data_IF_253100668526
#
_entry.id   IF_253100668526
#
_cell.length_a   1.000
_cell.length_b   1.000
_cell.length_c   1.000
_cell.angle_alpha   90.00
_cell.angle_beta   90.00
_cell.angle_gamma   90.00
#
_symmetry.space_group_name_H-M   'P 1'
#
loop_
_entity.id
_entity.type
_entity.pdbx_description
1 polymer ?
#
# COMPACT_ATOMS: atom_id res chain seq x y z
N UNK A 1 -7.57 74.44 -50.11
CA UNK A 1 -8.10 73.29 -49.97
C UNK A 1 -7.51 72.45 -49.32
N UNK A 2 -8.25 72.63 -48.47
CA UNK A 2 -8.32 71.48 -47.47
C UNK A 2 -6.91 70.00 -46.77
N UNK A 3 -6.74 70.33 -45.73
CA UNK A 3 -7.01 70.00 -44.15
C UNK A 3 -5.64 68.12 -44.42
N UNK A 4 -5.34 67.99 -43.39
CA UNK A 4 -5.34 68.30 -42.13
C UNK A 4 -3.59 67.83 -41.45
N UNK A 5 -3.21 68.81 -40.81
CA UNK A 5 -2.70 68.65 -39.58
C UNK A 5 -1.31 67.72 -38.72
N UNK A 6 -0.52 68.34 -38.62
CA UNK A 6 0.88 68.23 -37.88
C UNK A 6 0.88 67.22 -36.71
N UNK A 7 1.65 66.82 -36.28
CA UNK A 7 2.16 66.31 -35.02
C UNK A 7 2.74 65.13 -34.43
N UNK A 8 3.71 66.52 -34.01
CA UNK A 8 5.85 66.02 -33.26
C UNK A 8 5.93 64.90 -32.41
N UNK A 9 7.41 64.91 -32.86
CA UNK A 9 8.32 63.89 -32.50
C UNK A 9 8.84 63.82 -30.67
N UNK A 10 9.33 63.22 -30.24
CA UNK A 10 9.85 62.00 -29.50
C UNK A 10 9.56 61.00 -28.46
N UNK A 11 9.74 60.18 -28.30
CA UNK A 11 10.49 59.52 -26.84
C UNK A 11 11.48 58.44 -26.91
N UNK A 12 12.39 58.87 -26.58
CA UNK A 12 13.77 57.48 -26.16
C UNK A 12 12.84 56.62 -25.09
N UNK A 13 13.48 55.41 -25.05
CA UNK A 13 13.22 54.09 -24.14
C UNK A 13 13.24 52.90 -25.12
N UNK A 14 14.06 51.83 -24.82
CA UNK A 14 15.32 51.21 -24.10
C UNK A 14 15.58 50.22 -24.27
N UNK A 15 17.14 50.01 -24.62
CA UNK A 15 17.54 48.05 -24.67
C UNK A 15 16.78 47.25 -23.90
N UNK A 16 16.03 46.48 -24.22
CA UNK A 16 15.62 44.96 -23.57
C UNK A 16 15.44 44.14 -24.43
N UNK A 17 16.47 43.01 -24.54
CA UNK A 17 16.77 41.70 -24.85
C UNK A 17 15.50 41.17 -25.27
N UNK A 18 16.02 40.76 -26.44
CA UNK A 18 14.80 39.58 -27.54
C UNK A 18 15.65 38.36 -26.49
N UNK A 19 14.94 38.08 -25.80
CA UNK A 19 15.29 36.79 -25.32
C UNK A 19 14.40 35.79 -26.59
N UNK A 20 15.14 35.40 -27.30
CA UNK A 20 14.36 34.18 -28.02
C UNK A 20 14.15 33.12 -27.06
N UNK A 21 12.83 32.45 -26.68
CA UNK A 21 12.48 30.82 -26.58
C UNK A 21 13.01 30.87 -27.80
N UNK A 22 14.09 29.87 -27.46
CA UNK A 22 14.89 28.79 -27.90
C UNK A 22 13.66 27.66 -28.23
N UNK A 23 12.85 27.14 -29.03
CA UNK A 23 12.34 26.38 -29.11
C UNK A 23 13.37 25.20 -29.57
N UNK A 24 13.01 24.26 -28.41
CA UNK A 24 14.50 23.52 -28.76
C UNK A 24 14.05 22.52 -30.17
N UNK A 25 12.80 22.50 -30.88
CA UNK A 25 12.44 22.01 -31.74
C UNK A 25 13.12 22.26 -33.39
N UNK A 26 14.40 23.14 -33.26
CA UNK A 26 15.39 23.64 -34.26
C UNK A 26 16.58 23.73 -33.83
N UNK A 27 16.88 23.21 -32.79
CA UNK A 27 18.31 22.99 -32.54
C UNK A 27 18.75 21.81 -33.58
N UNK A 28 20.31 21.69 -34.12
CA UNK A 28 20.99 21.31 -34.32
C UNK A 28 21.51 20.01 -33.81
N UNK A 29 21.60 18.81 -34.32
CA UNK A 29 22.33 17.68 -33.37
C UNK A 29 23.47 17.83 -33.10
N UNK A 30 24.12 18.91 -33.23
CA UNK A 30 25.61 18.79 -32.77
C UNK A 30 25.63 19.76 -31.72
N UNK A 31 24.40 20.82 -31.42
CA UNK A 31 24.33 21.76 -30.31
C UNK A 31 23.46 20.84 -29.46
N UNK A 32 22.57 19.96 -29.77
CA UNK A 32 21.71 19.05 -28.92
C UNK A 32 22.63 18.30 -28.22
N UNK A 33 23.94 17.48 -28.75
CA UNK A 33 24.73 16.76 -28.42
C UNK A 33 26.05 17.45 -27.22
N UNK A 34 26.10 18.91 -27.48
CA UNK A 34 26.86 19.82 -26.64
C UNK A 34 25.98 20.29 -25.58
N UNK A 35 25.12 20.73 -25.69
CA UNK A 35 23.79 20.65 -24.21
C UNK A 35 24.37 19.30 -23.34
N UNK A 36 23.99 18.37 -23.89
CA UNK A 36 24.45 16.99 -23.24
C UNK A 36 25.79 16.41 -23.00
N UNK A 37 26.88 17.32 -23.33
CA UNK A 37 28.61 16.97 -23.47
C UNK A 37 28.80 16.35 -21.93
N UNK A 38 29.26 15.33 -21.69
CA UNK A 38 29.79 14.68 -20.47
C UNK A 38 28.37 13.71 -19.86
N UNK A 39 27.43 13.95 -20.22
CA UNK A 39 26.15 13.41 -19.71
C UNK A 39 26.41 11.67 -20.63
N UNK A 40 25.85 10.54 -19.90
CA UNK A 40 25.63 9.39 -21.11
C UNK A 40 24.57 9.73 -21.61
N UNK A 41 23.46 10.73 -22.46
CA UNK A 41 22.29 11.31 -22.73
C UNK A 41 22.93 11.73 -24.01
N UNK A 42 23.97 11.92 -24.09
CA UNK A 42 24.69 12.16 -25.54
C UNK A 42 24.94 11.16 -26.54
N UNK A 43 24.53 10.11 -26.53
CA UNK A 43 24.70 8.94 -26.89
C UNK A 43 23.04 8.81 -27.88
N UNK A 44 22.15 9.05 -27.08
CA UNK A 44 20.71 8.81 -27.24
C UNK A 44 20.48 9.12 -28.63
N UNK A 45 19.41 8.95 -29.72
CA UNK A 45 18.90 9.54 -30.55
C UNK A 45 18.47 10.59 -30.62
N UNK A 46 18.52 11.80 -31.75
CA UNK A 46 18.60 13.43 -31.49
C UNK A 46 17.32 13.98 -31.24
N UNK A 47 16.38 13.18 -31.56
CA UNK A 47 14.38 13.36 -30.95
C UNK A 47 14.32 13.06 -29.75
N UNK A 48 15.43 12.00 -28.91
CA UNK A 48 15.24 11.84 -27.46
C UNK A 48 15.87 13.01 -26.97
N UNK A 49 17.28 13.34 -27.36
CA UNK A 49 17.79 14.48 -26.69
C UNK A 49 17.07 15.84 -26.85
N UNK A 50 16.20 15.72 -27.81
CA UNK A 50 15.37 16.86 -27.66
C UNK A 50 14.26 16.58 -26.93
N UNK A 51 13.90 15.27 -26.29
CA UNK A 51 12.71 15.53 -25.45
C UNK A 51 13.77 15.62 -23.88
N UNK A 52 14.86 15.30 -23.84
CA UNK A 52 15.75 15.33 -22.31
C UNK A 52 15.88 16.90 -22.38
N UNK A 53 16.46 17.92 -23.27
CA UNK A 53 16.19 19.00 -23.17
C UNK A 53 15.57 20.00 -22.96
N UNK A 54 13.81 19.61 -23.76
CA UNK A 54 12.81 19.89 -22.76
C UNK A 54 12.51 19.80 -21.39
N UNK A 55 12.67 18.98 -20.97
CA UNK A 55 12.74 18.71 -19.54
C UNK A 55 13.69 18.89 -18.45
N UNK A 56 14.08 20.00 -18.72
CA UNK A 56 15.34 20.80 -17.76
C UNK A 56 15.12 20.02 -16.74
N UNK A 57 16.67 19.15 -16.18
CA UNK A 57 17.00 18.33 -15.17
C UNK A 57 15.94 17.01 -14.92
N UNK A 58 16.27 16.18 -15.96
CA UNK A 58 15.50 14.99 -15.83
C UNK A 58 15.66 14.23 -14.08
N UNK A 59 14.58 14.25 -13.57
CA UNK A 59 14.65 13.52 -12.08
C UNK A 59 14.72 11.79 -12.86
N UNK A 60 14.37 10.77 -12.07
CA UNK A 60 13.86 9.55 -12.53
C UNK A 60 12.32 9.12 -12.84
N UNK A 61 11.15 10.06 -12.42
CA UNK A 61 10.44 9.85 -12.77
C UNK A 61 9.77 10.60 -14.20
N UNK A 62 11.09 11.29 -14.69
CA UNK A 62 11.03 11.84 -16.12
C UNK A 62 11.33 10.94 -16.86
N UNK A 63 12.51 9.97 -16.55
CA UNK A 63 13.76 8.64 -17.11
C UNK A 63 12.47 7.58 -17.37
N UNK A 64 11.74 7.41 -16.37
CA UNK A 64 10.64 6.55 -16.23
C UNK A 64 9.50 6.66 -17.18
N UNK A 65 8.90 7.87 -17.68
CA UNK A 65 8.13 8.52 -18.43
C UNK A 65 8.30 8.14 -20.11
N UNK A 66 9.96 8.87 -20.23
CA UNK A 66 10.98 8.60 -21.59
C UNK A 66 11.05 7.15 -22.03
N UNK A 67 11.31 6.04 -20.57
CA UNK A 67 11.27 4.79 -21.02
C UNK A 67 9.60 4.29 -21.25
N UNK A 68 8.32 5.20 -21.02
CA UNK A 68 6.93 4.76 -21.83
C UNK A 68 6.59 5.12 -23.25
N UNK A 69 7.57 6.43 -23.41
CA UNK A 69 7.53 6.77 -24.55
C UNK A 69 8.76 6.48 -25.77
N UNK A 70 9.43 6.21 -25.16
CA UNK A 70 10.49 4.84 -26.38
C UNK A 70 11.20 3.29 -25.23
N UNK A 71 10.42 2.56 -25.43
CA UNK A 71 10.44 1.37 -25.27
C UNK A 71 12.14 0.62 -25.52
N UNK A 72 12.05 0.92 -26.84
CA UNK A 72 13.29 -0.06 -27.35
C UNK A 72 14.62 0.64 -26.65
N UNK A 73 14.77 1.10 -25.74
CA UNK A 73 16.15 2.05 -25.42
C UNK A 73 15.89 2.03 -23.69
N UNK A 74 15.12 1.20 -23.61
CA UNK A 74 15.56 -0.15 -22.04
C UNK A 74 17.09 0.09 -21.74
N UNK A 75 17.72 -1.21 -22.75
CA UNK A 75 19.14 -0.97 -22.46
C UNK A 75 19.86 0.51 -22.27
N UNK A 76 19.74 1.21 -23.40
CA UNK A 76 20.54 2.73 -23.34
C UNK A 76 20.17 3.33 -22.43
N UNK A 77 18.64 3.51 -21.81
CA UNK A 77 18.57 4.45 -20.42
C UNK A 77 18.68 3.49 -19.29
N UNK A 78 19.07 2.41 -19.06
CA UNK A 78 19.44 1.02 -18.02
C UNK A 78 20.94 1.72 -17.72
N UNK A 79 21.70 1.15 -18.71
CA UNK A 79 23.27 1.97 -18.79
C UNK A 79 22.82 3.24 -18.47
N UNK A 80 22.40 4.08 -18.42
CA UNK A 80 22.74 5.41 -18.30
C UNK A 80 22.32 5.73 -16.93
N UNK A 81 21.41 4.66 -15.97
CA UNK A 81 21.21 5.41 -14.65
C UNK A 81 22.63 4.66 -13.84
N UNK A 82 23.07 5.95 -12.52
CA UNK A 82 23.85 5.34 -12.55
C UNK A 82 24.05 3.95 -11.57
N UNK A 83 25.17 2.80 -12.14
CA UNK A 83 25.45 1.69 -11.33
C UNK A 83 26.47 1.75 -10.52
N UNK A 84 26.05 3.18 -9.60
CA UNK A 84 26.92 3.51 -8.48
C UNK A 84 27.02 2.60 -6.57
N UNK A 85 28.39 1.97 -6.83
CA UNK A 85 28.60 1.22 -5.70
C UNK A 85 27.11 1.33 -4.61
N UNK A 86 26.84 0.48 -3.69
CA UNK A 86 26.11 0.53 -2.66
C UNK A 86 25.99 1.22 -1.74
N UNK A 87 27.21 1.87 -1.44
CA UNK A 87 27.86 2.83 -0.65
C UNK A 87 27.87 4.04 -1.22
N UNK A 88 27.74 4.25 -2.54
CA UNK A 88 27.51 5.77 -2.87
C UNK A 88 25.93 6.12 -3.51
N UNK A 89 25.24 5.39 -3.27
CA UNK A 89 23.79 5.33 -4.00
C UNK A 89 22.98 5.60 -2.50
N UNK A 90 23.49 5.40 -1.32
CA UNK A 90 23.01 5.81 -0.17
C UNK A 90 23.71 6.97 0.98
N UNK A 91 24.21 7.83 0.34
CA UNK A 91 24.73 9.07 0.69
C UNK A 91 26.20 8.63 1.30
N UNK A 92 26.78 7.89 0.91
CA UNK A 92 28.28 7.82 1.59
C UNK A 92 28.11 7.53 2.74
N UNK A 93 29.14 7.62 3.88
CA UNK A 93 29.63 6.74 4.68
C UNK A 93 29.25 7.23 6.33
N UNK A 94 28.31 8.46 6.20
CA UNK A 94 28.29 9.36 7.06
C UNK A 94 26.72 9.61 6.95
N UNK A 95 25.54 9.18 5.94
CA UNK A 95 24.33 9.79 6.21
C UNK A 95 23.27 8.50 6.06
N UNK A 96 22.99 7.75 7.63
CA UNK A 96 22.37 6.80 7.82
C UNK A 96 20.79 7.49 7.84
N UNK A 97 20.61 8.08 6.53
CA UNK A 97 19.24 8.00 5.89
C UNK A 97 18.52 6.81 5.32
N UNK A 98 17.39 6.69 6.01
CA UNK A 98 16.59 5.47 5.91
C UNK A 98 15.97 5.34 4.14
N UNK A 99 16.24 3.73 3.82
CA UNK A 99 16.28 3.74 2.76
C UNK A 99 14.64 4.29 2.19
N UNK A 100 15.05 5.14 0.95
CA UNK A 100 13.38 6.05 0.43
C UNK A 100 12.62 4.57 0.24
N UNK A 101 11.08 5.03 0.56
CA UNK A 101 10.03 4.54 0.35
C UNK A 101 9.80 5.11 -1.41
N UNK A 102 9.25 4.28 -2.31
CA UNK A 102 8.91 4.52 -3.30
C UNK A 102 7.12 4.12 -3.76
N UNK A 103 6.51 5.71 -4.67
CA UNK A 103 5.04 5.09 -4.88
C UNK A 103 4.95 5.38 -6.55
N UNK A 104 5.16 4.40 -7.15
CA UNK A 104 4.56 4.26 -8.80
C UNK A 104 2.99 3.37 -9.17
N UNK A 105 2.32 5.07 -9.72
CA UNK A 105 1.59 5.07 -10.12
C UNK A 105 1.45 5.09 -11.71
N UNK A 106 0.41 4.03 -12.10
CA UNK A 106 0.51 4.15 -13.69
C UNK A 106 -1.02 4.55 -14.22
N UNK A 107 -0.90 5.80 -14.98
CA UNK A 107 -2.17 6.22 -15.60
C UNK A 107 -2.37 5.74 -17.24
N UNK A 108 -3.19 4.46 -16.98
CA UNK A 108 -3.50 3.97 -18.25
C UNK A 108 -3.86 4.85 -19.38
N UNK A 109 -4.96 6.12 -19.13
CA UNK A 109 -5.70 6.96 -19.98
C UNK A 109 -3.93 7.68 -20.85
N UNK A 110 -3.81 8.21 -19.94
CA UNK A 110 -2.19 9.19 -20.34
C UNK A 110 -0.96 8.43 -20.73
N UNK A 111 -1.34 7.20 -20.22
CA UNK A 111 0.07 5.94 -21.10
C UNK A 111 1.81 6.82 -20.01
N UNK A 112 1.27 7.18 -18.89
CA UNK A 112 2.70 7.78 -18.25
C UNK A 112 2.41 7.24 -16.56
N UNK A 113 3.86 7.27 -15.80
CA UNK A 113 3.78 6.87 -14.77
C UNK A 113 3.65 8.20 -13.80
N UNK A 114 3.39 7.84 -12.68
CA UNK A 114 3.56 9.46 -12.06
C UNK A 114 3.75 9.07 -10.04
N UNK A 115 4.33 9.69 -10.02
CA UNK A 115 4.58 9.49 -8.25
C UNK A 115 3.08 10.14 -7.58
N UNK A 116 2.80 8.87 -6.71
CA UNK A 116 1.52 9.67 -6.20
C UNK A 116 1.28 10.61 -4.90
N UNK A 117 2.84 10.32 -4.13
CA UNK A 117 3.33 11.30 -3.09
C UNK A 117 3.22 12.58 -3.81
N UNK A 118 4.02 12.91 -5.16
CA UNK A 118 4.52 14.54 -5.47
C UNK A 118 3.10 14.88 -5.36
N UNK A 119 1.79 14.48 -5.94
CA UNK A 119 0.34 15.10 -5.93
C UNK A 119 0.09 15.29 -4.58
N UNK A 120 0.58 14.79 -3.40
CA UNK A 120 -0.21 14.96 -1.77
C UNK A 120 0.70 15.82 -1.29
N UNK A 121 1.87 16.06 -1.19
CA UNK A 121 2.76 16.52 -0.59
C UNK A 121 3.20 18.12 -1.20
N UNK A 122 3.13 18.11 -2.11
CA UNK A 122 3.90 19.30 -3.01
C UNK A 122 5.51 19.34 -2.78
N UNK A 123 5.82 17.45 -3.19
CA UNK A 123 7.37 17.25 -3.10
C UNK A 123 7.47 17.87 -4.76
N UNK A 124 8.97 18.30 -4.82
CA UNK A 124 8.89 18.47 -6.44
C UNK A 124 9.99 17.68 -6.80
N UNK A 125 10.04 16.30 -6.55
CA UNK A 125 10.95 15.68 -7.33
C UNK A 125 10.61 13.96 -6.89
N UNK A 126 9.90 12.85 -7.46
CA UNK A 126 10.06 11.61 -7.26
C UNK A 126 11.67 11.03 -6.88
N UNK A 127 12.10 10.78 -5.74
CA UNK A 127 13.23 10.44 -5.87
C UNK A 127 13.74 9.28 -6.45
N UNK A 128 15.56 8.99 -6.09
CA UNK A 128 15.65 8.08 -7.54
C UNK A 128 15.41 6.50 -7.23
N UNK A 129 14.48 6.43 -8.43
CA UNK A 129 13.80 4.83 -8.54
C UNK A 129 14.60 3.82 -9.06
N UNK A 130 15.69 4.25 -9.40
CA UNK A 130 16.43 2.66 -10.28
C UNK A 130 17.75 2.99 -9.45
N UNK A 131 18.48 1.97 -9.41
CA UNK A 131 19.95 1.16 -8.70
C UNK A 131 19.52 1.42 -7.20
N UNK A 132 19.06 1.62 -6.98
CA UNK A 132 18.70 1.29 -5.21
C UNK A 132 18.39 0.36 -4.67
N UNK A 133 18.62 0.59 -2.83
CA UNK A 133 17.83 -0.74 -2.01
C UNK A 133 16.31 0.12 -1.31
N UNK A 134 15.54 0.28 -1.99
CA UNK A 134 14.31 1.07 -1.15
C UNK A 134 13.72 0.27 0.32
N UNK A 135 13.42 0.54 1.48
CA UNK A 135 12.46 0.35 2.32
C UNK A 135 11.33 -0.35 1.68
N UNK A 136 10.57 0.48 1.25
CA UNK A 136 9.14 0.35 0.54
C UNK A 136 9.03 0.59 -1.00
N UNK A 137 8.04 -0.26 -1.67
CA UNK A 137 8.35 0.15 -3.33
C UNK A 137 6.27 -0.11 -3.18
N UNK A 138 5.51 0.88 -3.59
CA UNK A 138 4.14 1.33 -3.67
C UNK A 138 4.03 0.83 -5.29
N UNK A 139 3.24 -0.43 -5.67
CA UNK A 139 2.66 0.10 -7.01
C UNK A 139 1.64 0.12 -7.26
N UNK A 140 0.58 0.79 -8.27
CA UNK A 140 -0.77 1.25 -8.33
C UNK A 140 -0.81 1.08 -9.96
N UNK A 141 -2.26 0.33 -9.79
CA UNK A 141 -3.16 0.41 -11.03
C UNK A 141 -2.00 -0.21 -12.39
N UNK A 142 -1.02 -0.98 -12.02
CA UNK A 142 -0.36 -1.76 -13.16
C UNK A 142 -1.23 -3.09 -13.26
N UNK A 143 -1.24 -3.16 -14.87
CA UNK A 143 -1.74 -4.49 -15.50
C UNK A 143 -0.55 -5.00 -16.48
N UNK A 144 -1.18 -6.70 -16.39
CA UNK A 144 0.18 -7.27 -17.19
C UNK A 144 -0.26 -6.90 -18.87
N UNK A 145 -1.36 -6.61 -19.42
CA UNK A 145 -1.48 -6.49 -20.68
C UNK A 145 -0.54 -5.25 -21.45
N UNK A 146 -0.75 -4.10 -20.39
CA UNK A 146 0.52 -2.94 -20.65
C UNK A 146 1.54 -3.21 -20.65
N UNK A 147 2.18 -3.00 -22.29
CA UNK A 147 3.66 -2.83 -22.26
C UNK A 147 4.54 -2.45 -20.95
N UNK A 148 3.87 -1.00 -20.92
CA UNK A 148 4.69 0.35 -19.86
C UNK A 148 4.90 -0.89 -18.85
N UNK A 149 4.16 -1.69 -18.04
CA UNK A 149 4.45 -2.66 -17.03
C UNK A 149 5.52 -3.28 -17.34
N UNK A 150 5.82 -4.15 -18.40
CA UNK A 150 6.93 -5.21 -18.84
C UNK A 150 8.13 -4.06 -18.62
N UNK A 151 8.10 -3.03 -19.07
CA UNK A 151 9.43 -1.85 -19.72
C UNK A 151 9.42 -1.75 -17.99
N UNK A 152 8.82 -1.27 -16.91
CA UNK A 152 9.18 -1.03 -15.71
C UNK A 152 9.77 -1.99 -15.06
N UNK A 153 9.45 -3.62 -15.56
CA UNK A 153 9.99 -4.56 -15.06
C UNK A 153 11.51 -4.53 -15.19
N UNK A 154 11.30 -4.61 -16.56
CA UNK A 154 12.76 -5.17 -17.00
C UNK A 154 13.83 -3.83 -16.63
N UNK A 155 13.53 -2.46 -16.27
CA UNK A 155 14.49 -1.22 -15.44
C UNK A 155 14.33 -1.47 -14.17
N UNK A 156 13.83 -1.71 -13.24
CA UNK A 156 13.89 -2.17 -12.16
C UNK A 156 14.66 -3.48 -12.09
N UNK A 157 14.67 -4.61 -13.06
CA UNK A 157 15.57 -5.99 -13.27
C UNK A 157 17.33 -5.43 -13.69
N UNK A 158 17.18 -4.63 -14.36
CA UNK A 158 18.25 -4.10 -15.11
C UNK A 158 19.64 -3.30 -14.69
N UNK A 159 18.46 -2.70 -13.56
CA UNK A 159 19.36 -1.65 -12.63
C UNK A 159 19.36 -2.41 -11.18
N UNK A 160 18.97 -3.47 -11.04
CA UNK A 160 19.61 -4.47 -10.00
C UNK A 160 18.95 -3.27 -8.35
N UNK A 161 17.50 -2.90 -8.72
CA UNK A 161 16.68 -2.50 -7.68
C UNK A 161 15.83 -3.41 -6.65
N UNK A 162 16.50 -3.23 -5.45
CA UNK A 162 15.55 -4.13 -4.18
C UNK A 162 14.57 -3.28 -3.57
N UNK A 163 13.72 -3.59 -2.98
CA UNK A 163 13.19 -3.40 -1.90
C UNK A 163 13.51 -4.26 -1.00
N UNK A 164 12.91 -4.10 0.32
CA UNK A 164 12.31 -4.91 1.31
C UNK A 164 11.01 -5.19 1.58
N UNK A 165 9.70 -4.34 1.12
CA UNK A 165 8.38 -4.43 1.34
C UNK A 165 8.25 -4.21 -0.17
N UNK A 166 7.26 -4.74 -0.86
CA UNK A 166 6.47 -4.73 -2.04
C UNK A 166 5.21 -4.19 -1.88
N UNK A 167 4.63 -3.25 -1.85
CA UNK A 167 2.99 -2.94 -2.10
C UNK A 167 2.36 -3.34 -3.25
N UNK A 168 1.69 -3.72 -3.75
CA UNK A 168 1.05 -4.34 -4.74
C UNK A 168 -0.68 -3.81 -4.90
N UNK A 169 -1.23 -2.90 -5.49
CA UNK A 169 -2.18 -2.33 -5.25
C UNK A 169 -2.94 -1.99 -6.80
N UNK A 170 -3.58 -3.50 -6.87
CA UNK A 170 -4.28 -3.64 -8.22
C UNK A 170 -6.22 -3.80 -8.23
N UNK A 171 -6.98 -3.38 -9.20
CA UNK A 171 -8.23 -3.40 -9.21
C UNK A 171 -8.55 -4.69 -9.92
N UNK A 172 -7.72 -5.81 -10.09
CA UNK A 172 -8.07 -7.02 -10.32
C UNK A 172 -7.26 -7.84 -9.87
N UNK A 173 -7.09 -9.56 -9.73
CA UNK A 173 -6.14 -10.05 -8.91
C UNK A 173 -5.50 -10.48 -10.34
N UNK A 174 -4.35 -9.68 -10.34
CA UNK A 174 -3.26 -10.22 -10.94
C UNK A 174 -1.77 -10.72 -10.72
N UNK A 175 -1.56 -12.21 -10.05
CA UNK A 175 -1.02 -12.40 -9.15
C UNK A 175 0.35 -12.92 -9.75
N UNK A 176 0.66 -12.71 -11.12
CA UNK A 176 1.56 -13.46 -12.13
C UNK A 176 2.07 -11.88 -11.60
N UNK A 177 1.98 -10.99 -12.14
CA UNK A 177 2.23 -9.73 -12.09
C UNK A 177 3.16 -9.11 -10.90
N UNK A 178 2.16 -9.57 -9.85
CA UNK A 178 2.78 -9.20 -8.69
C UNK A 178 3.74 -10.02 -8.13
N UNK A 179 4.21 -11.42 -8.31
CA UNK A 179 4.76 -12.00 -8.57
C UNK A 179 5.88 -11.90 -9.11
N UNK A 180 6.32 -11.60 -10.48
CA UNK A 180 7.03 -11.01 -11.01
C UNK A 180 7.74 -9.59 -10.71
N UNK A 181 7.52 -8.92 -9.91
CA UNK A 181 7.69 -7.52 -9.39
C UNK A 181 8.39 -8.17 -7.92
N UNK A 182 7.42 -9.24 -7.11
CA UNK A 182 8.55 -9.76 -5.76
C UNK A 182 9.51 -10.20 -5.59
N UNK A 183 9.89 -11.29 -7.46
CA UNK A 183 11.21 -11.38 -7.64
C UNK A 183 12.25 -10.53 -8.01
N UNK A 184 11.90 -9.56 -9.04
CA UNK A 184 13.08 -8.63 -9.37
C UNK A 184 13.30 -7.99 -8.91
N UNK A 185 12.37 -7.61 -7.16
CA UNK A 185 12.75 -6.35 -5.93
C UNK A 185 13.41 -7.29 -5.34
N UNK A 186 13.11 -8.85 -5.24
CA UNK A 186 13.66 -9.16 -4.01
C UNK A 186 12.97 -8.86 -2.97
N UNK A 187 11.50 -8.60 -2.64
CA UNK A 187 11.14 -8.39 -1.65
C UNK A 187 10.93 -9.61 -0.56
N UNK A 188 11.47 -9.22 0.63
CA UNK A 188 10.77 -10.08 1.78
C UNK A 188 9.43 -10.39 2.05
N UNK A 189 9.05 -8.84 2.10
CA UNK A 189 7.69 -8.67 2.79
C UNK A 189 7.00 -8.39 1.66
N UNK A 190 5.21 -8.80 1.03
CA UNK A 190 4.82 -8.77 -0.12
C UNK A 190 2.91 -8.11 1.08
N UNK A 191 2.75 -7.12 0.69
CA UNK A 191 1.47 -6.26 0.36
C UNK A 191 0.59 -6.41 -0.44
N UNK A 192 -0.54 -7.21 -0.52
CA UNK A 192 -1.53 -6.81 -1.93
C UNK A 192 -2.47 -6.58 -1.55
N UNK A 193 -3.07 -5.48 -2.20
CA UNK A 193 -4.21 -4.37 -2.17
C UNK A 193 -5.00 -5.11 -2.79
N UNK A 194 -6.77 -5.51 -3.30
CA UNK A 194 -7.92 -5.63 -3.75
C UNK A 194 -8.68 -5.37 -3.56
N UNK A 195 -8.72 -4.04 -2.80
CA UNK A 195 -9.93 -2.31 -2.56
C UNK A 195 -10.55 -2.70 -3.85
N UNK A 196 -10.55 -3.04 -4.84
CA UNK A 196 -11.72 -2.70 -6.19
C UNK A 196 -11.92 -3.71 -6.89
N UNK A 197 -11.59 -4.94 -5.86
CA UNK A 197 -11.74 -6.60 -7.33
C UNK A 197 -13.48 -7.02 -6.14
N UNK A 198 -14.17 -6.58 -6.63
CA UNK A 198 -15.80 -6.88 -6.68
C UNK A 198 -16.29 -8.25 -6.80
N UNK A 199 -15.08 -9.04 -7.56
CA UNK A 199 -15.39 -10.62 -7.60
C UNK A 199 -14.74 -11.27 -6.25
N UNK A 200 -14.36 -10.72 -5.49
CA UNK A 200 -13.69 -11.44 -4.50
C UNK A 200 -12.43 -12.60 -5.25
N UNK A 201 -11.85 -13.09 -3.97
CA UNK A 201 -10.49 -14.05 -4.47
C UNK A 201 -10.61 -15.21 -3.64
N UNK A 202 -10.25 -16.41 -3.57
CA UNK A 202 -10.17 -17.57 -2.27
C UNK A 202 -8.57 -17.45 -1.90
N UNK A 203 -8.71 -18.07 -0.72
CA UNK A 203 -7.36 -18.22 -0.25
C UNK A 203 -6.56 -19.60 -0.92
N UNK A 204 -7.38 -20.61 -1.86
CA UNK A 204 -6.68 -21.85 -2.28
C UNK A 204 -6.08 -21.06 -3.84
N UNK A 205 -6.70 -19.92 -4.30
CA UNK A 205 -6.01 -19.34 -5.62
C UNK A 205 -5.21 -18.61 -5.21
N UNK A 206 -5.03 -17.88 -4.36
CA UNK A 206 -3.80 -16.99 -4.18
C UNK A 206 -2.35 -18.15 -3.22
N UNK A 207 -2.68 -18.98 -3.10
CA UNK A 207 -2.10 -20.05 -2.60
C UNK A 207 -1.43 -20.68 -3.44
N UNK A 208 -1.84 -20.97 -4.82
CA UNK A 208 -1.88 -21.70 -5.77
C UNK A 208 -1.24 -21.02 -6.72
N UNK A 209 -1.59 -19.63 -7.01
CA UNK A 209 -0.49 -18.91 -7.38
C UNK A 209 0.54 -18.41 -7.27
N UNK A 210 0.80 -18.09 -5.62
CA UNK A 210 2.50 -17.85 -4.71
C UNK A 210 3.08 -19.24 -4.09
N UNK A 211 3.53 -20.00 -5.21
CA UNK A 211 3.43 -21.63 -4.30
C UNK A 211 4.96 -21.51 -3.52
N UNK A 212 5.49 -20.13 -3.70
CA UNK A 212 6.59 -19.87 -2.91
C UNK A 212 5.98 -19.06 -1.81
N UNK A 213 4.95 -18.66 -1.05
CA UNK A 213 4.97 -17.46 0.38
C UNK A 213 5.29 -18.19 1.17
N UNK A 214 6.38 -19.16 1.33
CA UNK A 214 7.10 -19.63 2.71
C UNK A 214 8.23 -18.98 3.13
N UNK A 215 8.96 -18.36 1.80
CA UNK A 215 10.13 -17.78 1.76
C UNK A 215 9.63 -16.58 2.19
N UNK A 216 8.42 -15.70 1.74
CA UNK A 216 8.23 -14.46 2.62
C UNK A 216 9.00 -14.39 3.88
N UNK A 217 8.96 -13.29 4.97
CA UNK A 217 8.93 -13.18 5.83
C UNK A 217 7.90 -12.57 6.65
N UNK A 218 6.96 -12.46 5.46
CA UNK A 218 5.78 -11.14 5.75
C UNK A 218 4.69 -11.37 4.47
N UNK A 219 3.12 -11.83 5.11
CA UNK A 219 2.26 -11.38 3.49
C UNK A 219 1.40 -10.76 4.28
N UNK A 220 0.78 -9.48 3.82
CA UNK A 220 -0.26 -9.01 3.67
C UNK A 220 -1.38 -8.18 3.15
N UNK A 221 -2.61 -9.01 3.33
CA UNK A 221 -3.76 -8.56 2.07
C UNK A 221 -4.59 -7.70 2.46
N UNK A 222 -4.76 -6.92 1.86
CA UNK A 222 -6.31 -6.32 2.43
C UNK A 222 -7.05 -6.19 1.09
N UNK A 223 -8.49 -6.75 1.35
CA UNK A 223 -9.39 -6.78 0.29
C UNK A 223 -9.91 -8.07 0.47
N UNK A 224 -10.94 -8.82 -0.91
CA UNK A 224 -11.71 -9.65 -0.85
C UNK A 224 -11.03 -10.70 -0.83
N UNK A 225 -10.50 -11.18 -0.43
CA UNK A 225 -10.33 -12.59 0.00
C UNK A 225 -10.86 -13.56 0.93
N UNK A 226 -11.72 -14.47 0.30
CA UNK A 226 -12.63 -15.84 1.48
C UNK A 226 -11.34 -16.56 1.70
N UNK A 227 -12.07 -17.25 2.59
CA UNK A 227 -11.21 -18.73 3.80
C UNK A 227 -12.56 -19.56 3.98
N UNK A 228 -12.04 -20.94 3.98
CA UNK A 228 -12.78 -22.07 4.63
C UNK A 228 -11.73 -22.47 5.83
N UNK A 229 -12.19 -23.16 6.76
CA UNK A 229 -10.93 -23.22 7.65
C UNK A 229 -10.36 -24.49 7.21
N UNK A 230 -10.59 -25.67 6.00
CA UNK A 230 -10.11 -26.67 5.43
C UNK A 230 -8.84 -26.34 4.65
N UNK A 231 -8.92 -25.39 4.07
CA UNK A 231 -8.34 -24.47 3.00
C UNK A 231 -7.05 -24.12 3.80
N UNK A 232 -7.31 -22.99 4.86
CA UNK A 232 -6.17 -22.63 5.95
C UNK A 232 -5.83 -23.97 6.82
N UNK A 233 -5.79 -24.82 6.95
CA UNK A 233 -5.54 -26.02 7.56
C UNK A 233 -4.74 -26.45 6.44
N UNK A 234 -5.40 -26.89 5.17
CA UNK A 234 -4.64 -27.15 4.02
C UNK A 234 -3.27 -26.91 3.34
N UNK A 235 -3.41 -25.65 3.60
CA UNK A 235 -1.76 -24.50 2.91
C UNK A 235 -1.08 -24.12 4.11
N UNK A 236 -1.18 -24.77 5.46
CA UNK A 236 -0.47 -24.13 6.54
C UNK A 236 1.13 -24.50 6.43
N UNK A 237 1.48 -25.51 5.81
CA UNK A 237 2.86 -25.51 5.28
C UNK A 237 3.64 -24.04 4.26
N UNK A 238 2.73 -23.73 3.49
CA UNK A 238 3.28 -22.76 2.50
C UNK A 238 2.73 -21.10 3.01
N UNK A 239 2.16 -20.85 4.14
CA UNK A 239 2.22 -19.54 5.17
C UNK A 239 3.54 -19.01 5.29
N UNK A 240 3.93 -17.45 5.41
CA UNK A 240 5.10 -17.03 6.25
C UNK A 240 5.31 -16.93 7.49
N UNK A 241 6.23 -16.95 8.06
CA UNK A 241 6.03 -16.44 9.56
C UNK A 241 4.83 -15.19 10.33
N UNK A 242 5.33 -14.63 9.31
CA UNK A 242 4.04 -13.59 9.41
C UNK A 242 2.76 -12.97 8.45
N UNK A 243 1.85 -13.04 9.00
CA UNK A 243 0.64 -13.22 7.76
C UNK A 243 -0.60 -12.01 8.38
N UNK A 244 -1.22 -12.18 7.36
CA UNK A 244 -1.89 -10.79 7.79
C UNK A 244 -3.47 -10.41 6.97
N UNK A 245 -4.49 -11.38 6.69
CA UNK A 245 -5.49 -10.61 6.32
C UNK A 245 -6.41 -10.01 6.82
N UNK A 246 -6.48 -9.07 6.09
CA UNK A 246 -7.45 -7.56 6.31
C UNK A 246 -8.86 -7.86 5.36
N UNK A 247 -9.38 -8.35 5.90
CA UNK A 247 -11.22 -8.17 5.32
C UNK A 247 -12.15 -8.88 6.02
N UNK A 248 -13.00 -8.13 6.64
CA UNK A 248 -14.05 -8.33 7.44
C UNK A 248 -14.77 -9.77 7.09
N UNK A 249 -14.48 -10.30 5.78
CA UNK A 249 -15.20 -11.86 5.41
C UNK A 249 -14.61 -12.76 5.12
N UNK A 250 -13.15 -11.97 5.88
CA UNK A 250 -12.08 -13.71 5.30
C UNK A 250 -12.36 -15.04 5.89
N UNK A 251 -12.82 -14.81 7.23
CA UNK A 251 -13.36 -16.15 7.87
C UNK A 251 -14.95 -16.36 8.38
N UNK A 252 -15.57 -16.86 8.61
CA UNK A 252 -16.53 -16.81 9.73
C UNK A 252 -16.54 -17.44 10.85
N UNK A 253 -17.19 -17.35 11.44
CA UNK A 253 -17.24 -18.36 13.58
C UNK A 253 -16.94 -19.78 13.11
N UNK A 254 -17.40 -20.65 12.41
CA UNK A 254 -17.52 -21.35 11.86
C UNK A 254 -15.86 -22.16 11.27
N UNK A 255 -15.78 -21.59 10.10
CA UNK A 255 -14.27 -21.71 10.05
C UNK A 255 -13.27 -21.85 10.79
N UNK A 256 -13.23 -21.01 11.65
CA UNK A 256 -12.12 -20.50 12.88
C UNK A 256 -12.21 -21.75 14.12
N UNK A 257 -13.48 -22.24 14.31
CA UNK A 257 -13.17 -22.86 15.20
C UNK A 257 -13.30 -24.35 14.56
N UNK A 258 -13.62 -24.64 13.34
CA UNK A 258 -12.93 -25.71 12.76
C UNK A 258 -11.66 -25.80 12.70
N UNK A 259 -11.38 -24.80 12.18
CA UNK A 259 -9.35 -25.08 11.94
C UNK A 259 -8.70 -25.11 13.43
N UNK A 260 -9.35 -23.83 14.31
CA UNK A 260 -8.70 -24.81 15.57
C UNK A 260 -8.24 -26.08 16.20
N UNK A 261 -10.31 -26.27 15.86
CA UNK A 261 -10.05 -28.00 16.66
C UNK A 261 -9.07 -28.81 15.62
N UNK A 262 -9.31 -28.94 14.42
CA UNK A 262 -8.47 -29.92 13.29
C UNK A 262 -7.34 -29.37 13.68
N UNK A 263 -6.19 -28.41 14.07
CA UNK A 263 -5.04 -28.44 14.75
C UNK A 263 -4.93 -28.89 15.57
N UNK A 264 -5.62 -28.90 17.17
CA UNK A 264 -5.58 -29.28 18.54
C UNK A 264 -5.62 -30.80 18.14
N UNK A 265 -6.47 -31.53 17.19
CA UNK A 265 -6.95 -32.74 17.15
C UNK A 265 -6.11 -33.64 16.14
N UNK A 266 -4.97 -32.94 15.38
CA UNK A 266 -4.12 -33.59 14.67
C UNK A 266 -2.71 -33.71 14.95
N UNK A 267 -2.23 -34.86 15.10
CA UNK A 267 -0.56 -34.87 15.50
C UNK A 267 -0.04 -35.08 14.22
N UNK A 268 0.86 -34.05 14.56
CA UNK A 268 1.68 -33.56 13.42
C UNK A 268 3.05 -34.63 13.73
N UNK A 269 3.64 -34.93 12.40
CA UNK A 269 5.03 -35.70 12.09
C UNK A 269 6.18 -34.54 12.38
N UNK A 270 7.16 -34.91 13.30
CA UNK A 270 8.40 -34.22 13.51
C UNK A 270 9.09 -33.76 12.49
N UNK A 271 9.53 -32.43 12.15
CA UNK A 271 10.05 -32.17 11.14
C UNK A 271 9.62 -32.30 10.02
N UNK A 272 8.08 -32.66 10.01
CA UNK A 272 7.05 -32.59 9.17
C UNK A 272 6.96 -30.80 8.06
N UNK A 273 6.49 -30.31 6.97
CA UNK A 273 6.41 -28.86 6.76
C UNK A 273 5.61 -28.42 7.60
N UNK A 274 4.39 -28.72 7.89
CA UNK A 274 3.07 -28.89 8.69
C UNK A 274 3.83 -27.68 10.56
N UNK A 275 4.70 -29.28 10.73
CA UNK A 275 5.37 -28.89 12.03
C UNK A 275 6.06 -27.68 12.12
N UNK A 276 7.33 -27.72 11.21
CA UNK A 276 8.27 -26.50 11.34
C UNK A 276 7.29 -24.85 10.55
N UNK A 277 6.00 -24.75 10.01
CA UNK A 277 5.39 -23.63 10.01
C UNK A 277 4.68 -23.27 11.36
N UNK A 278 3.88 -24.33 12.17
CA UNK A 278 3.63 -24.04 13.49
C UNK A 278 4.71 -23.32 14.32
N UNK A 279 5.80 -24.08 14.19
CA UNK A 279 6.85 -23.46 15.36
C UNK A 279 7.33 -22.64 14.51
N UNK A 280 7.21 -21.61 13.55
CA UNK A 280 7.70 -20.30 12.26
C UNK A 280 6.67 -19.23 13.03
N UNK A 281 5.70 -19.15 13.11
CA UNK A 281 4.28 -18.31 13.59
C UNK A 281 5.06 -17.63 14.44
N UNK A 282 5.50 -16.25 13.45
CA UNK A 282 5.21 -15.13 14.62
C UNK A 282 4.37 -14.32 14.85
N UNK A 283 3.53 -13.65 13.97
CA UNK A 283 2.16 -13.56 13.96
C UNK A 283 1.41 -13.53 12.65
N UNK A 284 -0.06 -14.12 13.18
CA UNK A 284 -1.08 -14.83 12.07
C UNK A 284 -2.44 -14.12 12.47
N UNK A 285 -2.71 -12.52 11.94
CA UNK A 285 -3.87 -11.87 11.92
C UNK A 285 -4.91 -12.39 10.76
N UNK A 286 -6.06 -12.32 11.37
CA UNK A 286 -7.56 -12.57 10.44
C UNK A 286 -8.59 -12.06 10.94
N UNK A 287 -9.21 -11.42 9.95
CA UNK A 287 -10.53 -10.65 10.15
C UNK A 287 -11.52 -11.80 9.99
N UNK A 288 -12.76 -11.17 11.17
CA UNK A 288 -13.85 -12.33 10.79
C UNK A 288 -15.12 -11.52 11.15
N UNK A 289 -15.98 -11.89 9.97
CA UNK A 289 -17.58 -11.75 9.60
C UNK A 289 -18.01 -12.19 11.04
N UNK A 290 -18.63 -11.71 12.26
CA UNK A 290 -19.54 -12.04 13.09
C UNK A 290 -21.00 -11.79 12.80
N UNK A 291 -21.93 -12.09 12.69
CA UNK A 291 -23.36 -12.24 12.68
C UNK A 291 -23.60 -11.54 14.15
N UNK A 292 -24.32 -10.38 14.35
CA UNK A 292 -25.19 -9.97 15.11
C UNK A 292 -26.28 -9.63 14.59
N UNK A 293 -26.93 -11.46 15.46
CA UNK A 293 -28.57 -11.65 15.60
C UNK A 293 -29.09 -10.13 16.00
N UNK A 294 -30.15 -9.60 15.94
CA UNK A 294 -31.03 -9.01 16.11
C UNK A 294 -32.60 -9.70 16.67
N UNK A 295 -32.40 -10.17 17.75
CA UNK A 295 -33.55 -10.86 18.07
C UNK A 295 -34.82 -9.43 18.62
N UNK A 296 -35.50 -8.98 17.84
CA UNK A 296 -36.73 -8.01 18.02
C UNK A 296 -36.95 -8.32 19.68
N UNK A 297 -36.40 -7.94 20.72
CA UNK A 297 -36.81 -8.11 21.92
C UNK A 297 -35.81 -8.12 23.18
N UNK A 298 -34.77 -7.86 22.64
CA UNK A 298 -33.41 -8.58 23.94
C UNK A 298 -32.54 -7.58 23.78
N UNK A 299 -32.29 -6.73 24.49
CA UNK A 299 -31.29 -5.47 24.26
C UNK A 299 -29.99 -6.10 24.98
N UNK A 300 -28.95 -6.90 23.87
CA UNK A 300 -27.62 -6.85 24.01
C UNK A 300 -27.12 -8.24 23.07
N UNK A 301 -26.57 -7.40 21.87
CA UNK A 301 -26.27 -8.64 20.49
C UNK A 301 -25.39 -9.86 21.77
N UNK A 302 -25.93 -10.73 21.77
CA UNK A 302 -25.44 -12.32 21.93
C UNK A 302 -24.44 -12.78 20.92
N UNK A 303 -23.48 -12.33 20.59
CA UNK A 303 -22.15 -12.85 20.06
C UNK A 303 -21.23 -13.82 20.94
N UNK A 304 -20.89 -14.97 20.60
CA UNK A 304 -19.89 -15.99 21.47
C UNK A 304 -18.94 -15.73 21.18
N UNK A 305 -17.83 -15.66 22.34
CA UNK A 305 -16.23 -15.58 22.61
C UNK A 305 -16.06 -16.45 21.60
N UNK A 306 -14.28 -16.36 21.32
CA UNK A 306 -14.32 -17.94 20.82
C UNK A 306 -13.45 -18.84 21.65
N UNK A 307 -13.23 -17.93 22.85
CA UNK A 307 -12.62 -19.18 23.89
C UNK A 307 -14.06 -19.63 24.43
N UNK A 308 -15.26 -19.42 24.19
CA UNK A 308 -16.60 -20.31 24.66
C UNK A 308 -16.80 -21.20 23.87
N UNK A 309 -16.51 -20.93 22.21
CA UNK A 309 -17.16 -21.35 21.32
C UNK A 309 -15.73 -22.85 21.19
N UNK A 310 -14.91 -22.79 21.93
CA UNK A 310 -13.68 -23.77 21.57
C UNK A 310 -12.89 -24.08 22.86
N UNK A 311 -13.81 -23.95 23.95
CA UNK A 311 -13.54 -24.47 25.40
C UNK A 311 -13.43 -26.12 25.40
N UNK A 312 -13.63 -26.52 24.44
CA UNK A 312 -13.35 -28.29 24.98
C UNK A 312 -12.06 -28.53 24.37
N UNK A 313 -11.26 -27.37 24.05
CA UNK A 313 -9.65 -27.65 23.47
C UNK A 313 -8.82 -26.67 23.60
N UNK A 314 -9.27 -26.18 25.13
CA UNK A 314 -8.70 -24.94 26.09
C UNK A 314 -8.37 -26.20 27.11
N UNK A 315 -6.86 -26.14 27.29
CA UNK A 315 -6.59 -26.96 28.54
C UNK A 315 -7.21 -26.47 30.16
N UNK A 316 -7.56 -27.39 31.09
CA UNK A 316 -8.50 -27.10 32.06
C UNK A 316 -7.59 -25.64 32.44
N UNK A 317 -6.46 -25.74 33.17
CA UNK A 317 -5.42 -25.02 33.64
C UNK A 317 -5.32 -23.73 33.30
N UNK A 318 -5.52 -23.64 31.78
CA UNK A 318 -5.31 -22.36 31.13
C UNK A 318 -6.20 -20.83 31.44
N UNK A 319 -4.98 -20.10 32.25
CA UNK A 319 -5.60 -18.71 32.15
C UNK A 319 -6.33 -17.83 31.21
N UNK A 320 -7.25 -17.88 30.68
CA UNK A 320 -7.62 -16.62 30.34
C UNK A 320 -7.40 -15.31 30.37
N UNK A 321 -6.32 -14.62 29.39
CA UNK A 321 -6.22 -13.33 30.02
C UNK A 321 -6.82 -12.45 29.39
N UNK A 322 -7.68 -11.76 30.42
CA UNK A 322 -8.41 -10.44 29.85
C UNK A 322 -7.75 -9.08 29.81
N UNK A 323 -7.34 -8.40 28.43
CA UNK A 323 -6.69 -7.18 28.70
C UNK A 323 -7.88 -6.07 27.98
N UNK A 324 -8.46 -5.50 29.07
CA UNK A 324 -9.61 -4.54 28.99
C UNK A 324 -8.87 -3.29 28.54
N UNK A 325 -9.80 -2.76 27.55
CA UNK A 325 -9.55 -1.50 27.36
C UNK A 325 -10.05 -0.68 28.27
N UNK A 326 -9.20 0.84 29.03
CA UNK A 326 -9.75 1.72 29.68
C UNK A 326 -11.29 2.02 29.44
N UNK A 327 -11.62 2.14 28.65
CA UNK A 327 -12.97 2.75 28.04
C UNK A 327 -14.25 1.38 27.77
N UNK A 328 -13.93 0.26 27.70
CA UNK A 328 -14.63 -0.78 28.02
C UNK A 328 -15.16 -0.95 26.34
N UNK A 329 -14.63 -0.76 25.62
CA UNK A 329 -15.27 -0.38 24.02
C UNK A 329 -14.91 -1.72 23.36
N UNK A 330 -13.96 -2.18 23.71
CA UNK A 330 -12.77 -3.42 23.37
C UNK A 330 -12.66 -4.45 24.21
N UNK A 331 -13.10 -5.85 24.16
CA UNK A 331 -12.90 -7.17 24.73
C UNK A 331 -11.57 -8.00 23.74
N UNK A 332 -10.43 -8.25 24.97
CA UNK A 332 -9.57 -8.70 24.06
C UNK A 332 -9.38 -9.92 25.56
N UNK A 333 -8.92 -11.00 24.49
CA UNK A 333 -8.39 -12.06 25.46
C UNK A 333 -7.68 -13.16 24.72
N UNK A 334 -6.37 -13.76 25.60
CA UNK A 334 -5.84 -14.88 24.67
C UNK A 334 -5.83 -15.97 26.14
N UNK A 335 -5.57 -16.75 25.25
CA UNK A 335 -5.60 -18.51 25.48
C UNK A 335 -4.67 -19.33 24.62
N UNK A 336 -4.32 -20.16 25.47
CA UNK A 336 -3.17 -21.11 24.51
C UNK A 336 -3.93 -22.27 23.93
N UNK A 337 -3.67 -23.05 22.95
CA UNK A 337 -3.70 -24.21 22.69
C UNK A 337 -2.66 -25.07 22.28
N UNK A 338 -2.93 -26.22 22.96
CA UNK A 338 -1.59 -27.44 23.11
C UNK A 338 -1.75 -28.33 21.83
N UNK A 339 -0.61 -28.26 20.98
CA UNK A 339 -0.60 -29.04 19.69
C UNK A 339 0.30 -30.35 20.02
N UNK A 340 0.00 -30.88 19.45
CA UNK A 340 0.74 -32.62 19.28
C UNK A 340 1.67 -32.59 18.09
N UNK A 341 3.30 -32.07 18.79
CA UNK A 341 4.30 -32.21 17.44
C UNK A 341 5.01 -33.65 17.84
N UNK A 342 5.14 -34.28 16.92
CA UNK A 342 6.28 -35.84 17.15
C UNK A 342 5.66 -36.50 18.65
N UNK A 343 6.83 -35.87 19.44
CA UNK A 343 6.18 -36.92 21.13
C UNK A 343 6.23 -35.46 21.86
N UNK A 344 6.63 -34.18 21.64
CA UNK A 344 6.52 -32.90 21.94
C UNK A 344 5.55 -32.65 21.80
N UNK A 345 5.01 -31.60 23.10
CA UNK A 345 3.67 -30.80 22.68
C UNK A 345 4.20 -28.80 22.56
N UNK A 346 3.33 -28.53 21.61
CA UNK A 346 3.81 -26.97 21.03
C UNK A 346 2.72 -26.37 21.20
N UNK A 347 3.08 -24.95 22.08
CA UNK A 347 2.24 -24.19 22.41
C UNK A 347 2.17 -23.08 21.74
N UNK A 348 0.51 -22.53 21.34
CA UNK A 348 0.18 -21.17 20.32
C UNK A 348 -0.74 -20.75 21.22
N UNK A 349 -0.25 -19.40 21.03
CA UNK A 349 -1.58 -18.75 21.40
C UNK A 349 -2.71 -18.01 20.61
N UNK A 350 -3.60 -17.69 21.02
CA UNK A 350 -4.64 -17.23 20.32
C UNK A 350 -5.17 -16.08 21.27
N UNK A 351 -4.78 -14.88 20.37
CA UNK A 351 -5.61 -13.76 20.78
C UNK A 351 -6.68 -13.62 19.82
N UNK A 352 -8.11 -13.03 20.19
CA UNK A 352 -9.23 -12.44 20.03
C UNK A 352 -9.24 -11.25 20.44
N UNK A 353 -9.76 -10.13 19.95
CA UNK A 353 -10.07 -8.63 19.72
C UNK A 353 -11.30 -8.31 19.02
N UNK A 354 -12.42 -7.60 20.31
CA UNK A 354 -13.61 -7.62 19.88
C UNK A 354 -13.85 -6.26 19.31
N UNK A 355 -14.29 -5.01 18.84
CA UNK A 355 -14.25 -3.82 18.66
C UNK A 355 -16.16 -3.71 18.53
N UNK A 356 -16.63 -3.73 19.24
CA UNK A 356 -18.24 -3.48 19.32
C UNK A 356 -18.61 -2.30 18.83
N UNK A 357 -17.87 -1.09 18.47
CA UNK A 357 -17.95 0.31 17.62
C UNK A 357 -17.78 -0.22 16.36
N UNK A 358 -17.07 -0.62 16.07
CA UNK A 358 -16.58 -0.91 14.76
C UNK A 358 -17.14 -2.30 13.67
N UNK A 359 -17.91 -3.02 14.92
CA UNK A 359 -18.46 -4.81 14.55
C UNK A 359 -17.21 -5.03 13.89
N UNK A 360 -15.81 -5.41 14.13
CA UNK A 360 -14.96 -5.78 14.06
C UNK A 360 -14.25 -6.72 15.08
N UNK A 361 -14.37 -8.04 14.25
CA UNK A 361 -13.41 -8.93 15.30
C UNK A 361 -12.29 -9.15 14.24
N UNK A 362 -10.89 -9.63 15.30
CA UNK A 362 -9.89 -10.00 15.10
C UNK A 362 -9.57 -10.99 15.99
N UNK A 363 -8.69 -12.06 14.77
CA UNK A 363 -8.07 -13.22 15.55
C UNK A 363 -6.83 -12.75 15.10
N UNK A 364 -5.57 -12.99 15.92
CA UNK A 364 -4.50 -13.54 15.86
C UNK A 364 -3.85 -14.79 16.68
N UNK A 365 -2.64 -15.63 15.94
CA UNK A 365 -2.33 -16.72 16.18
C UNK A 365 -0.60 -16.12 16.53
N UNK A 366 -0.03 -16.64 17.12
CA UNK A 366 1.25 -16.42 17.90
C UNK A 366 1.80 -17.64 18.72
N UNK A 367 3.09 -17.78 18.39
CA UNK A 367 4.04 -18.34 19.33
C UNK A 367 4.36 -18.05 20.55
N UNK A 368 4.79 -16.67 20.60
CA UNK A 368 4.79 -16.05 21.82
C UNK A 368 3.74 -15.02 22.48
N UNK A 369 3.62 -14.85 23.62
CA UNK A 369 2.25 -13.69 23.90
C UNK A 369 2.99 -12.26 23.54
N UNK A 370 4.34 -11.86 23.82
CA UNK A 370 5.02 -10.83 23.35
C UNK A 370 4.43 -10.51 21.91
N UNK A 371 4.41 -11.01 20.71
CA UNK A 371 4.08 -11.03 19.73
C UNK A 371 2.65 -10.15 19.44
N UNK A 372 2.29 -9.96 20.51
CA UNK A 372 0.67 -9.33 20.53
C UNK A 372 0.63 -7.81 20.95
N UNK A 373 1.74 -7.42 21.24
CA UNK A 373 2.32 -6.26 21.97
C UNK A 373 2.47 -5.06 20.69
N UNK A 374 1.87 -5.43 19.51
CA UNK A 374 1.26 -4.17 18.62
C UNK A 374 -0.42 -4.48 18.82
N UNK A 375 -0.83 -3.02 19.01
CA UNK A 375 -2.37 -3.25 19.29
C UNK A 375 -2.32 -3.08 17.46
N UNK A 376 -3.43 -3.93 17.22
CA UNK A 376 -4.11 -4.11 15.78
C UNK A 376 -4.39 -2.39 15.59
N UNK A 377 -3.58 -1.85 15.02
CA UNK A 377 -4.01 -0.60 14.85
C UNK A 377 -5.61 -0.23 13.90
N UNK A 378 -6.22 0.33 15.05
CA UNK A 378 -7.75 0.56 14.78
C UNK A 378 -8.01 1.66 12.97
N UNK A 379 -9.03 0.90 12.71
CA UNK A 379 -9.26 1.57 11.82
C UNK A 379 -8.80 3.32 11.81
N UNK A 380 -9.52 4.00 12.32
CA UNK A 380 -8.89 5.33 12.89
C UNK A 380 -7.65 5.89 13.54
N UNK A 381 -6.66 4.79 13.71
CA UNK A 381 -5.49 5.03 14.07
C UNK A 381 -4.59 6.10 12.84
N UNK A 382 -5.20 6.07 11.74
CA UNK A 382 -5.02 7.29 10.49
C UNK A 382 -5.78 8.38 10.63
N UNK A 383 -5.74 9.20 12.31
CA UNK A 383 -6.17 10.74 12.11
C UNK A 383 -4.87 11.54 13.83
N UNK A 384 -4.17 11.99 12.90
CA UNK A 384 -2.89 12.90 13.05
C UNK A 384 -2.24 12.62 14.63
N UNK A 385 -1.15 11.96 14.61
CA UNK A 385 0.13 12.43 15.44
C UNK A 385 1.13 13.11 14.84
N UNK A 386 1.43 14.24 15.33
CA UNK A 386 2.52 15.34 15.08
C UNK A 386 2.61 16.41 13.55
N UNK A 387 1.36 17.62 14.27
CA UNK A 387 1.80 18.44 14.01
C UNK A 387 0.91 19.07 15.17
N UNK A 388 1.96 19.49 16.28
CA UNK A 388 1.72 20.19 17.47
C UNK A 388 2.04 22.01 16.90
N UNK A 389 1.39 22.62 15.90
CA UNK A 389 1.88 23.54 15.27
C UNK A 389 2.22 24.68 16.94
N UNK A 390 2.98 24.70 17.23
CA UNK A 390 2.98 26.01 18.50
C UNK A 390 3.39 26.98 17.41
N UNK A 391 2.31 28.27 17.19
CA UNK A 391 2.56 29.60 17.06
C UNK A 391 1.49 29.84 18.07
N UNK A 392 2.11 30.53 19.25
CA UNK A 392 0.83 31.17 19.88
C UNK A 392 0.54 32.42 19.74
N UNK A 393 -0.32 33.13 20.14
CA UNK A 393 -0.34 34.22 20.55
C UNK A 393 -0.62 35.73 19.77
N UNK A 394 -2.18 36.41 19.22
CA UNK A 394 -2.13 37.46 19.39
C UNK A 394 -3.83 37.83 19.49
N UNK A 395 -3.99 37.76 20.70
CA UNK A 395 -5.32 38.41 21.81
C UNK A 395 -5.50 39.83 20.73
N UNK A 396 -7.14 40.07 20.39
CA UNK A 396 -8.02 41.41 21.14
C UNK A 396 -9.39 41.07 20.68
N UNK A 397 -10.22 41.12 21.48
CA UNK A 397 -11.61 41.09 21.71
C UNK A 397 -12.36 41.94 21.74
N UNK A 398 -13.52 42.93 21.48
CA UNK A 398 -14.49 42.38 21.54
C UNK A 398 -15.86 42.85 21.04
N UNK A 399 -16.94 41.99 20.68
CA UNK A 399 -18.62 41.99 20.25
C UNK A 399 -18.91 43.84 19.98
N UNK A 400 -20.17 43.78 19.72
CA UNK A 400 -21.21 43.19 19.11
C UNK A 400 -22.59 43.99 18.31
N UNK A 401 -23.42 43.50 17.73
CA UNK A 401 -24.89 43.92 17.47
C UNK A 401 -25.26 44.16 16.34
N UNK A 402 -26.16 43.87 15.46
CA UNK A 402 -27.91 44.18 15.38
C UNK A 402 -28.88 43.41 14.73
N UNK A 403 -29.91 42.48 15.54
CA UNK A 403 -31.31 42.65 15.12
C UNK A 403 -31.65 41.84 14.12
N UNK A 404 -32.78 41.10 14.28
CA UNK A 404 -33.96 39.87 13.72
C UNK A 404 -34.79 40.69 12.48
N UNK A 405 -35.21 40.14 11.46
CA UNK A 405 -36.44 39.70 10.87
C UNK A 405 -36.69 38.82 9.70
N UNK A 406 -37.51 38.19 9.83
CA UNK A 406 -38.73 37.66 9.16
C UNK A 406 -38.63 37.03 7.59
N UNK A 407 -39.30 35.61 7.41
CA UNK A 407 -39.92 35.00 6.48
C UNK A 407 -39.24 34.88 5.13
N UNK A 408 -39.58 33.42 5.25
CA UNK A 408 -40.71 33.10 4.34
C UNK A 408 -40.43 31.79 3.40
N UNK A 409 -40.47 30.37 4.13
CA UNK A 409 -40.54 28.93 3.40
C UNK A 409 -41.94 28.83 3.38
N UNK A 410 -42.65 28.32 1.77
CA UNK A 410 -43.40 27.27 1.90
C UNK A 410 -43.01 25.82 1.51
N UNK A 411 -44.26 25.03 2.72
CA UNK A 411 -44.30 23.37 2.01
C UNK A 411 -45.30 23.70 1.46
N UNK A 412 -45.43 22.36 0.56
CA UNK A 412 -46.40 21.95 0.10
C UNK A 412 -46.44 20.37 -0.42
N UNK A 413 -46.81 19.81 0.34
CA UNK A 413 -47.22 18.42 0.40
C UNK A 413 -48.31 18.69 -0.70
N UNK A 414 -48.60 17.35 -2.04
CA UNK A 414 -49.85 16.29 -2.36
C UNK A 414 -49.44 15.67 -3.33
N UNK A 415 -49.38 14.67 -3.59
CA UNK A 415 -50.06 13.76 -4.17
C UNK A 415 -50.74 13.80 -5.65
N UNK A 416 -49.67 13.42 -6.91
CA UNK A 416 -50.64 12.38 -7.64
C UNK A 416 -50.26 11.61 -8.37
N UNK A 417 -50.31 10.04 -8.43
CA UNK A 417 -49.89 9.08 -9.61
C UNK A 417 -50.70 9.36 -10.43
N UNK A 418 -49.64 8.99 -12.06
CA UNK A 418 -49.94 8.24 -12.91
C UNK A 418 -49.11 7.63 -14.11
N UNK A 419 -48.84 6.66 -14.28
CA UNK A 419 -49.14 5.58 -15.23
C UNK A 419 -48.34 6.21 -16.73
N UNK A 420 -47.10 5.31 -17.07
CA UNK A 420 -47.10 4.04 -18.07
C UNK A 420 -45.78 3.62 -18.06
#
# INVERSE_FOLDING_TARGET
MDDLSEGTVPSQMGDLTGVSENRPDKQSGEELSACLERTYWNRLPVEIQIEIVKQKNLDNGDKLNLLCAYPDLLSVISESYPHDSPNTANGGKDTETEPPDIYIKYLSKEKMFCDEMAGFFGSRQPPKIFGLKHNRVVLTDLDSESKHTSILLGALESTSTTARKLCFDVNEADFQLSLDFAKVLKSSCLQLTFRYNKKGTTLNELVEAFPALFELNELSVLGPVNADGDSLFRHLSKFPPSLCFNNTSFLHDGHVVKFLRTLVSTKFEEGSPAAASLKRIVNWTFDISYEIGIEEGETMNSYKLLSELVADIIPPDSKIMNLDSAMGTVERRIFELHLAVGDEQHVIYVKEEIDNLHRYRAIQLANQTADFCEVVDSPDSSIISDMVEQVSIFDSDPDPDFSDANDDYPDYDDFEDDDY
#
